data_IF_813319798365
#
_entry.id   IF_813319798365
#
_cell.length_a   1.000
_cell.length_b   1.000
_cell.length_c   1.000
_cell.angle_alpha   90.00
_cell.angle_beta   90.00
_cell.angle_gamma   90.00
#
_symmetry.space_group_name_H-M   'P 1'
#
loop_
_entity.id
_entity.type
_entity.pdbx_description
1 polymer ?
#
# COMPACT_ATOMS: atom_id res chain seq x y z
N UNK A 1 11.96 2.49 -10.58
CA UNK A 1 11.24 1.66 -10.88
C UNK A 1 10.53 3.42 -12.19
N UNK A 2 10.11 3.38 -13.15
CA UNK A 2 10.02 4.33 -13.80
C UNK A 2 8.32 4.85 -13.19
N UNK A 3 8.26 6.29 -12.84
CA UNK A 3 7.00 6.61 -12.21
C UNK A 3 5.70 6.34 -13.34
N UNK A 4 6.03 6.45 -14.66
CA UNK A 4 5.00 6.21 -15.34
C UNK A 4 4.30 4.65 -15.91
N UNK A 5 5.43 4.23 -16.12
CA UNK A 5 5.45 3.41 -16.79
C UNK A 5 5.05 2.22 -16.54
N UNK A 6 5.73 2.17 -14.65
CA UNK A 6 6.07 1.30 -13.95
C UNK A 6 7.26 0.19 -14.15
N UNK A 7 7.69 -0.19 -14.94
CA UNK A 7 8.99 -0.84 -15.55
C UNK A 7 10.16 -0.41 -14.59
N UNK A 8 10.89 -1.59 -14.60
CA UNK A 8 12.35 -1.43 -14.49
C UNK A 8 12.55 -1.07 -15.34
N UNK A 9 13.85 0.60 -15.60
CA UNK A 9 14.29 0.76 -16.79
C UNK A 9 14.92 -0.20 -17.74
N UNK A 10 14.99 -0.49 -19.22
CA UNK A 10 15.89 -1.49 -19.64
C UNK A 10 17.23 -0.35 -19.70
N UNK A 11 17.41 0.51 -19.36
CA UNK A 11 18.08 1.53 -19.40
C UNK A 11 18.55 2.40 -18.16
N UNK A 12 19.48 2.97 -17.39
CA UNK A 12 19.82 3.81 -16.29
C UNK A 12 18.86 5.30 -15.89
N UNK A 13 17.63 4.90 -14.77
CA UNK A 13 16.54 5.69 -14.97
C UNK A 13 16.84 7.00 -14.76
N UNK A 14 16.55 7.84 -15.14
CA UNK A 14 16.70 9.35 -14.89
C UNK A 14 16.30 10.16 -13.73
N UNK A 15 16.63 10.70 -12.80
CA UNK A 15 15.80 11.35 -11.60
C UNK A 15 15.07 12.81 -12.31
N UNK A 16 14.09 13.40 -11.92
CA UNK A 16 13.61 14.59 -12.16
C UNK A 16 15.19 15.37 -11.46
N UNK A 17 15.18 16.37 -12.56
CA UNK A 17 16.59 17.41 -11.89
C UNK A 17 16.34 18.59 -10.93
N UNK A 18 14.96 18.85 -10.84
CA UNK A 18 14.50 19.58 -9.80
C UNK A 18 14.36 18.89 -8.46
N UNK A 19 13.51 18.06 -8.22
CA UNK A 19 12.92 17.55 -6.96
C UNK A 19 13.61 16.19 -6.38
N UNK A 20 14.36 15.70 -7.50
CA UNK A 20 15.06 14.39 -7.25
C UNK A 20 14.28 13.16 -6.22
N UNK A 21 13.03 12.92 -6.38
CA UNK A 21 12.77 12.40 -5.67
C UNK A 21 12.23 11.29 -7.00
N UNK A 22 11.83 11.55 -7.65
CA UNK A 22 11.34 10.83 -8.95
C UNK A 22 12.30 9.99 -10.02
N UNK A 23 11.87 9.27 -10.26
CA UNK A 23 12.56 8.71 -11.94
C UNK A 23 11.50 8.12 -12.70
N UNK A 24 12.50 8.68 -14.00
CA UNK A 24 11.32 8.19 -15.31
C UNK A 24 12.67 7.38 -16.15
N UNK A 25 11.98 6.54 -17.04
CA UNK A 25 12.59 6.11 -18.31
C UNK A 25 13.60 7.06 -19.22
N UNK A 26 12.73 8.46 -19.50
CA UNK A 26 13.63 9.08 -19.98
C UNK A 26 12.57 10.82 -19.86
N UNK A 27 12.93 11.67 -20.95
CA UNK A 27 12.46 12.64 -21.32
C UNK A 27 10.98 12.61 -21.30
N UNK A 28 10.07 11.58 -22.56
CA UNK A 28 9.08 11.65 -22.46
C UNK A 28 8.34 10.98 -21.24
N UNK A 29 7.92 10.17 -20.52
CA UNK A 29 7.55 9.80 -19.54
C UNK A 29 7.84 11.04 -18.14
N UNK A 30 8.63 11.85 -18.30
CA UNK A 30 8.62 12.85 -17.18
C UNK A 30 7.88 14.14 -18.41
N UNK A 31 7.90 14.12 -19.25
CA UNK A 31 6.83 15.58 -20.02
C UNK A 31 5.24 14.81 -19.84
N UNK A 32 4.89 13.49 -20.18
CA UNK A 32 4.18 12.87 -19.89
C UNK A 32 3.46 13.27 -18.25
N UNK A 33 4.21 12.91 -17.44
CA UNK A 33 4.03 13.30 -15.90
C UNK A 33 4.07 14.97 -15.38
N UNK A 34 4.45 15.31 -16.27
CA UNK A 34 4.66 17.23 -15.80
C UNK A 34 3.26 17.97 -15.18
N UNK A 35 2.30 17.47 -16.31
CA UNK A 35 0.90 18.55 -15.95
C UNK A 35 0.58 17.85 -14.42
N UNK A 36 0.83 16.86 -14.18
CA UNK A 36 0.42 16.23 -12.79
C UNK A 36 1.91 16.84 -11.44
N UNK A 37 3.00 16.45 -11.77
CA UNK A 37 3.85 16.70 -10.97
C UNK A 37 3.97 18.33 -10.90
N UNK A 38 4.05 18.95 -11.99
CA UNK A 38 5.13 20.49 -11.83
C UNK A 38 4.58 21.41 -10.54
N UNK A 39 3.17 21.07 -9.83
CA UNK A 39 3.55 22.28 -8.81
C UNK A 39 3.88 21.53 -7.16
N UNK A 40 3.84 20.55 -7.09
CA UNK A 40 4.41 19.00 -6.28
C UNK A 40 6.18 19.55 -6.32
N UNK A 41 6.70 19.80 -7.61
CA UNK A 41 7.82 19.27 -7.37
C UNK A 41 8.56 21.15 -7.56
N UNK A 42 7.39 21.90 -7.54
CA UNK A 42 8.11 23.29 -7.56
C UNK A 42 7.81 23.60 -5.74
N UNK A 43 6.67 22.96 -5.05
CA UNK A 43 6.58 22.99 -3.68
C UNK A 43 8.06 22.14 -3.00
N UNK A 44 8.52 20.72 -3.43
CA UNK A 44 9.36 20.26 -3.10
C UNK A 44 10.88 21.27 -3.26
N UNK A 45 11.06 21.91 -4.58
CA UNK A 45 12.32 22.79 -4.47
C UNK A 45 12.44 23.37 -3.56
N UNK A 46 11.02 24.16 -3.07
CA UNK A 46 10.93 25.76 -2.19
C UNK A 46 11.91 24.99 -1.03
N UNK A 47 11.53 23.69 -0.49
CA UNK A 47 11.15 23.17 0.65
C UNK A 47 12.80 22.76 0.84
N UNK A 48 13.95 21.87 -0.07
CA UNK A 48 15.08 21.32 0.01
C UNK A 48 16.31 21.82 0.47
N UNK A 49 16.14 23.65 0.29
CA UNK A 49 17.33 24.73 0.53
C UNK A 49 17.36 24.34 2.44
N UNK A 50 16.26 24.38 3.23
CA UNK A 50 16.09 24.38 4.39
C UNK A 50 15.71 23.38 5.03
N UNK A 51 15.38 22.06 4.46
CA UNK A 51 15.46 20.53 4.71
C UNK A 51 15.35 19.24 3.97
N UNK A 52 16.33 18.52 4.02
CA UNK A 52 16.75 17.72 3.02
C UNK A 52 16.57 16.32 3.63
N UNK A 53 16.53 15.62 3.06
CA UNK A 53 16.29 13.54 2.87
C UNK A 53 17.32 13.33 2.81
N UNK A 54 18.99 14.12 2.49
CA UNK A 54 19.96 13.55 1.91
C UNK A 54 20.97 12.94 2.56
N UNK A 55 20.81 13.03 4.28
CA UNK A 55 21.85 12.43 5.21
C UNK A 55 21.22 10.96 5.60
N UNK A 56 20.83 10.68 5.13
CA UNK A 56 20.82 8.96 5.50
C UNK A 56 22.00 7.86 5.28
N UNK A 57 22.43 7.52 6.34
CA UNK A 57 23.46 6.50 6.39
C UNK A 57 22.86 5.04 7.54
N UNK A 58 24.37 4.70 7.78
CA UNK A 58 23.87 3.18 8.57
C UNK A 58 24.09 3.21 9.80
N UNK A 59 23.72 4.35 10.79
CA UNK A 59 23.17 4.86 12.00
C UNK A 59 21.83 5.22 12.01
N UNK A 60 21.31 5.42 10.71
CA UNK A 60 20.28 5.91 11.19
C UNK A 60 19.12 5.52 11.35
N UNK A 61 18.29 5.89 12.70
CA UNK A 61 17.15 4.60 13.25
C UNK A 61 15.55 4.60 12.81
N UNK A 62 15.29 3.84 12.16
CA UNK A 62 14.08 3.70 11.25
C UNK A 62 12.80 4.55 11.61
N UNK A 63 12.66 5.15 13.10
CA UNK A 63 11.46 5.50 13.50
C UNK A 63 11.77 7.06 12.80
N UNK A 64 13.13 7.67 13.36
CA UNK A 64 13.85 8.83 13.44
C UNK A 64 13.63 9.00 11.16
N UNK A 65 14.02 8.30 10.88
CA UNK A 65 13.87 8.33 9.72
C UNK A 65 12.35 8.52 9.17
N UNK A 66 11.60 7.63 9.38
CA UNK A 66 9.75 7.88 9.31
C UNK A 66 9.40 9.17 9.76
N UNK A 67 9.66 10.06 11.11
CA UNK A 67 9.64 11.36 11.48
C UNK A 67 10.42 12.14 10.50
N UNK A 68 11.11 11.78 10.33
CA UNK A 68 12.06 12.57 8.87
C UNK A 68 10.91 13.17 7.71
N UNK A 69 10.75 12.12 7.37
CA UNK A 69 9.90 11.96 5.76
C UNK A 69 8.56 12.46 6.52
N UNK A 70 7.92 12.39 7.15
CA UNK A 70 6.56 12.71 7.48
C UNK A 70 6.65 14.50 8.00
N UNK A 71 8.06 14.81 8.30
CA UNK A 71 7.97 16.29 8.32
C UNK A 71 8.33 16.99 7.02
N UNK A 72 9.09 16.16 6.35
CA UNK A 72 9.16 16.78 4.93
C UNK A 72 7.94 16.95 4.23
N UNK A 73 7.45 15.88 4.01
CA UNK A 73 5.94 15.86 3.56
C UNK A 73 4.72 17.02 3.92
N UNK A 74 4.79 17.35 5.54
CA UNK A 74 4.19 18.43 5.68
C UNK A 74 4.57 19.61 5.57
N UNK A 75 5.52 20.43 5.31
CA UNK A 75 6.63 21.17 5.17
C UNK A 75 6.22 21.49 3.36
N UNK A 76 6.43 20.40 2.51
CA UNK A 76 5.74 20.32 1.22
C UNK A 76 4.39 20.59 0.81
N UNK A 77 3.41 19.97 1.84
CA UNK A 77 1.74 20.06 1.70
C UNK A 77 1.48 21.73 1.99
N UNK A 78 2.67 22.26 3.19
CA UNK A 78 2.32 23.67 3.66
C UNK A 78 2.75 24.83 2.14
N UNK A 79 3.44 24.03 1.99
CA UNK A 79 4.16 25.19 0.26
C UNK A 79 2.99 25.04 -0.73
N UNK A 80 2.98 23.72 -0.71
CA UNK A 80 1.60 23.45 -2.10
C UNK A 80 0.70 24.00 -1.82
N UNK A 81 -0.22 24.34 -0.78
CA UNK A 81 -1.30 25.34 -0.61
C UNK A 81 -2.31 24.55 -0.10
N UNK A 82 -2.26 22.78 -0.16
CA UNK A 82 -3.31 21.70 -0.21
C UNK A 82 -2.77 20.28 0.34
N UNK A 83 -3.55 19.50 1.07
CA UNK A 83 -3.16 18.29 1.44
C UNK A 83 -2.68 17.77 0.04
N UNK A 84 -0.94 16.13 -0.04
CA UNK A 84 -0.93 15.31 -0.61
C UNK A 84 -2.24 14.82 -1.14
N UNK A 85 -1.87 14.55 -2.14
CA UNK A 85 -3.28 12.84 -2.39
C UNK A 85 -2.82 12.01 -2.51
N UNK A 86 -3.17 10.53 -2.14
CA UNK A 86 -2.53 9.25 -1.90
C UNK A 86 -1.12 9.37 -2.52
N UNK A 87 -1.04 8.89 -4.43
CA UNK A 87 -0.31 9.02 -5.07
C UNK A 87 0.99 10.24 -4.75
N UNK A 88 0.61 11.55 -4.25
CA UNK A 88 1.97 11.86 -4.02
C UNK A 88 2.51 11.96 -2.79
N UNK A 89 1.50 11.22 -1.70
CA UNK A 89 2.22 10.89 -0.47
C UNK A 89 3.21 9.57 -0.43
N UNK A 90 2.45 8.73 -1.44
CA UNK A 90 3.54 7.68 -1.91
C UNK A 90 4.61 7.84 -2.36
N UNK A 91 4.97 8.87 -3.21
CA UNK A 91 6.27 9.48 -3.31
C UNK A 91 7.13 10.04 -2.54
N UNK A 92 6.81 10.20 -1.48
CA UNK A 92 7.57 10.76 -0.08
C UNK A 92 7.81 9.26 1.26
N UNK A 93 7.02 8.82 1.09
CA UNK A 93 6.96 7.48 1.90
C UNK A 93 7.60 6.42 1.09
N UNK A 94 7.84 6.17 -0.22
CA UNK A 94 8.69 5.03 -0.86
C UNK A 94 9.84 5.72 -1.75
N UNK A 95 10.95 6.89 -1.54
CA UNK A 95 11.78 7.55 -2.75
C UNK A 95 12.21 6.42 -2.52
N UNK A 96 13.12 6.37 -3.75
CA UNK A 96 14.38 5.64 -4.50
C UNK A 96 15.70 6.42 -3.03
N UNK A 97 15.66 5.57 -2.25
CA UNK A 97 16.71 4.54 -1.35
C UNK A 97 17.48 3.75 -0.89
N UNK A 98 18.18 3.75 -0.29
CA UNK A 98 18.65 2.16 0.59
C UNK A 98 17.80 1.76 1.71
N UNK A 99 17.66 0.68 1.34
CA UNK A 99 16.70 -0.33 2.28
C UNK A 99 17.66 0.00 3.41
N UNK A 100 18.38 -0.04 4.13
CA UNK A 100 19.23 0.07 5.23
C UNK A 100 19.72 1.29 5.97
N UNK A 101 20.22 1.68 4.85
CA UNK A 101 21.14 2.87 5.53
C UNK A 101 20.25 4.33 4.71
N UNK A 102 19.06 4.00 4.14
CA UNK A 102 18.39 5.55 3.61
C UNK A 102 19.17 6.44 2.41
N UNK A 103 20.36 5.88 2.24
CA UNK A 103 21.20 6.79 1.69
C UNK A 103 20.42 6.92 0.36
N UNK A 104 20.26 7.97 -0.47
CA UNK A 104 19.88 8.49 -1.41
C UNK A 104 21.00 9.20 -2.81
N UNK A 105 22.19 9.54 -2.51
CA UNK A 105 23.24 10.40 -3.20
C UNK A 105 23.92 9.11 -4.10
N UNK A 106 24.18 8.26 -3.73
CA UNK A 106 24.93 7.04 -4.07
C UNK A 106 24.48 6.32 -5.19
N UNK A 107 25.40 5.93 -5.77
CA UNK A 107 24.81 4.78 -6.29
C UNK A 107 24.66 3.91 -6.04
N UNK A 108 22.64 4.04 -6.91
CA UNK A 108 21.97 2.26 -5.57
C UNK A 108 21.92 1.25 -6.85
N UNK A 109 21.66 0.05 -6.82
CA UNK A 109 21.45 -0.63 -7.55
C UNK A 109 19.85 -1.21 -6.60
N UNK A 110 18.64 -1.66 -7.93
CA UNK A 110 17.45 -2.24 -7.26
C UNK A 110 17.53 -3.18 -7.81
N UNK A 111 16.58 -4.00 -6.39
CA UNK A 111 15.94 -5.51 -6.43
C UNK A 111 15.17 -5.65 -8.08
N UNK A 112 15.11 -6.34 -9.12
CA UNK A 112 13.97 -6.17 -10.04
C UNK A 112 12.89 -7.05 -9.80
N UNK A 113 12.91 -7.80 -8.35
CA UNK A 113 11.56 -8.75 -7.62
C UNK A 113 10.51 -7.22 -6.86
N UNK A 114 11.27 -6.60 -6.39
CA UNK A 114 10.31 -5.75 -5.39
C UNK A 114 11.10 -4.22 -4.94
N UNK A 115 11.82 -4.05 -5.91
CA UNK A 115 12.02 -2.74 -6.18
C UNK A 115 13.00 -1.66 -5.32
N UNK A 116 13.11 -2.37 -3.82
CA UNK A 116 13.82 -1.88 -2.77
C UNK A 116 15.01 -2.01 -3.88
N UNK A 117 16.10 -0.43 -2.98
CA UNK A 117 17.28 0.11 -3.80
C UNK A 117 18.00 -0.27 -2.68
N UNK A 118 19.43 -0.51 -3.00
CA UNK A 118 20.43 -1.12 -2.53
C UNK A 118 21.78 0.09 -2.50
N UNK A 119 22.51 -0.04 -1.36
CA UNK A 119 23.95 0.69 -1.78
C UNK A 119 24.92 -0.51 -1.32
N UNK A 120 26.17 -0.03 -2.42
CA UNK A 120 27.29 -1.49 -2.37
C UNK A 120 27.12 -2.50 -1.27
N UNK A 121 27.19 -1.36 0.03
CA UNK A 121 27.55 -2.06 1.24
C UNK A 121 26.25 -3.24 1.48
N UNK A 122 25.28 -2.80 1.28
CA UNK A 122 24.11 -3.84 1.44
C UNK A 122 23.35 -4.26 0.48
N UNK A 123 23.80 -4.70 -0.67
CA UNK A 123 23.59 -5.70 -1.59
C UNK A 123 22.90 -6.84 -1.83
N UNK A 124 23.94 -7.77 -0.99
CA UNK A 124 23.92 -8.82 -0.44
C UNK A 124 23.13 -9.06 0.44
N UNK A 125 22.88 -8.25 1.62
CA UNK A 125 22.65 -8.29 2.96
C UNK A 125 21.24 -8.85 3.13
N UNK A 126 21.14 -9.12 4.64
CA UNK A 126 20.01 -10.38 4.90
C UNK A 126 18.56 -9.71 4.95
N UNK A 127 18.90 -8.13 5.24
CA UNK A 127 17.80 -7.67 6.17
C UNK A 127 16.59 -7.13 4.10
N UNK A 128 17.34 -7.72 3.20
CA UNK A 128 16.63 -7.78 2.08
C UNK A 128 15.41 -9.01 1.65
N UNK A 129 16.71 -9.96 2.12
CA UNK A 129 16.17 -11.30 1.97
C UNK A 129 15.35 -11.69 2.56
N UNK A 130 14.50 -11.54 3.92
CA UNK A 130 14.19 -11.82 4.74
C UNK A 130 12.12 -10.89 4.28
N UNK A 131 12.76 -9.97 3.40
CA UNK A 131 11.70 -8.95 3.36
C UNK A 131 11.17 -8.88 1.57
N UNK A 132 11.98 -9.11 0.61
CA UNK A 132 11.78 -9.78 -0.68
C UNK A 132 10.68 -9.92 -1.01
N UNK A 133 10.20 -11.26 -0.79
CA UNK A 133 8.57 -11.88 -0.98
C UNK A 133 7.94 -11.10 -0.70
N UNK A 134 8.01 -10.50 0.81
CA UNK A 134 6.25 -9.75 0.49
C UNK A 134 6.50 -8.68 0.19
N UNK A 135 7.81 -7.90 -0.18
CA UNK A 135 7.60 -6.42 -0.51
C UNK A 135 7.47 -6.57 -2.88
N UNK A 136 7.96 -8.08 -2.77
CA UNK A 136 7.65 -7.91 -4.28
C UNK A 136 5.89 -8.31 -4.22
N UNK A 137 4.89 -8.89 -3.39
CA UNK A 137 3.76 -9.64 -3.33
C UNK A 137 3.00 -7.63 -3.13
N UNK A 138 3.80 -6.79 -2.49
CA UNK A 138 3.07 -5.48 -2.24
C UNK A 138 3.14 -5.11 -3.65
N UNK A 139 4.49 -5.12 -4.26
CA UNK A 139 4.15 -4.48 -5.63
C UNK A 139 3.22 -5.25 -6.63
N UNK A 140 3.05 -6.23 -6.21
CA UNK A 140 2.41 -6.98 -7.27
C UNK A 140 0.89 -6.55 -7.27
N UNK A 141 0.74 -6.64 -6.42
CA UNK A 141 -0.64 -6.09 -5.79
C UNK A 141 -0.89 -4.51 -6.42
N UNK A 142 0.10 -3.41 -5.89
CA UNK A 142 0.35 -2.41 -6.30
C UNK A 142 -0.75 -1.90 -7.95
N UNK A 143 0.56 -2.99 -8.59
CA UNK A 143 0.56 -3.19 -9.90
C UNK A 143 -0.53 -3.30 -10.47
N UNK A 144 -1.61 -4.34 -9.83
CA UNK A 144 -2.80 -5.17 -10.70
C UNK A 144 -3.58 -4.18 -10.36
N UNK A 145 -3.72 -3.54 -9.30
CA UNK A 145 -4.90 -2.43 -9.01
C UNK A 145 -4.75 -1.49 -9.90
N UNK A 146 -3.23 -0.84 -10.14
CA UNK A 146 -3.40 0.32 -10.95
C UNK A 146 -4.13 -0.27 -12.41
N UNK A 147 -3.70 -1.37 -13.12
CA UNK A 147 -4.60 -2.35 -14.14
C UNK A 147 -5.88 -2.18 -14.29
N UNK A 148 -6.48 -3.09 -13.40
CA UNK A 148 -8.03 -3.33 -13.23
C UNK A 148 -8.66 -2.32 -13.11
N UNK A 149 -8.02 -1.17 -12.53
CA UNK A 149 -9.01 0.20 -11.72
C UNK A 149 -9.26 -0.67 -10.57
N UNK A 150 -9.79 0.36 -9.37
CA UNK A 150 -10.70 0.22 -8.67
C UNK A 150 -11.94 -0.29 -8.47
N UNK A 151 -12.16 -1.64 -9.40
CA UNK A 151 -13.24 -2.38 -9.49
C UNK A 151 -13.34 -2.97 -7.80
N UNK A 152 -14.26 -2.82 -7.48
CA UNK A 152 -14.56 -3.64 -6.19
C UNK A 152 -14.71 -5.01 -6.45
N UNK A 153 -13.45 -5.38 -5.60
CA UNK A 153 -14.44 -7.02 -5.22
C UNK A 153 -15.79 -7.69 -5.27
N UNK A 154 -16.37 -8.24 -5.71
CA UNK A 154 -17.58 -8.60 -6.01
C UNK A 154 -17.57 -9.36 -4.84
N UNK A 155 -18.64 -8.34 -3.77
CA UNK A 155 -19.22 -8.85 -2.18
C UNK A 155 -20.68 -9.92 -2.44
N UNK A 156 -21.19 -9.83 -3.64
CA UNK A 156 -22.02 -10.24 -4.01
C UNK A 156 -21.73 -12.04 -3.54
N UNK A 157 -20.40 -12.41 -4.15
CA UNK A 157 -19.61 -13.80 -4.11
C UNK A 157 -19.65 -14.03 -2.90
N UNK A 158 -19.35 -13.29 -2.26
CA UNK A 158 -18.84 -13.62 -0.50
C UNK A 158 -20.04 -13.74 -0.11
N UNK A 159 -21.21 -13.41 0.03
CA UNK A 159 -22.27 -13.22 0.72
C UNK A 159 -23.28 -14.39 0.25
N UNK A 160 -23.36 -14.92 -0.96
CA UNK A 160 -23.98 -16.20 -1.46
C UNK A 160 -23.42 -17.36 -1.03
N UNK A 161 -22.44 -17.79 -0.56
CA UNK A 161 -21.58 -18.74 -0.45
C UNK A 161 -21.09 -18.99 1.21
N UNK A 162 -21.15 -17.93 1.81
CA UNK A 162 -21.15 -17.73 3.83
C UNK A 162 -22.19 -18.65 3.79
N UNK A 163 -22.07 -19.73 3.97
CA UNK A 163 -23.03 -20.95 4.89
C UNK A 163 -22.54 -21.67 6.21
N UNK A 164 -21.38 -21.51 6.14
CA UNK A 164 -21.01 -21.96 7.76
C UNK A 164 -19.83 -21.31 8.23
N UNK A 165 -19.43 -21.26 9.09
CA UNK A 165 -18.16 -20.56 10.22
C UNK A 165 -17.01 -21.77 10.42
N UNK A 166 -17.39 -23.02 10.38
CA UNK A 166 -16.94 -24.17 10.91
C UNK A 166 -15.62 -24.53 9.52
N UNK A 167 -16.30 -23.94 8.38
CA UNK A 167 -15.43 -24.78 7.46
C UNK A 167 -14.14 -23.94 7.47
N UNK A 168 -13.51 -22.50 7.91
CA UNK A 168 -12.57 -21.86 8.17
C UNK A 168 -11.70 -21.81 9.29
N UNK A 169 -10.35 -21.74 9.35
CA UNK A 169 -9.78 -20.86 10.34
C UNK A 169 -9.26 -20.08 10.45
N UNK A 170 -8.75 -19.39 9.07
CA UNK A 170 -7.48 -18.19 8.93
C UNK A 170 -8.25 -17.60 7.66
N UNK A 171 -8.16 -16.35 7.10
CA UNK A 171 -7.56 -15.08 6.49
C UNK A 171 -7.62 -15.81 5.25
N UNK A 172 -6.55 -16.78 4.84
CA UNK A 172 -6.62 -17.61 4.11
C UNK A 172 -7.34 -18.84 3.26
N UNK A 173 -7.23 -19.63 4.40
CA UNK A 173 -8.74 -21.04 4.11
C UNK A 173 -10.11 -19.92 3.72
N UNK A 174 -10.40 -19.15 4.28
CA UNK A 174 -11.72 -18.21 3.90
C UNK A 174 -11.70 -17.69 2.17
N UNK A 175 -10.82 -17.04 2.26
CA UNK A 175 -10.62 -16.61 0.80
C UNK A 175 -10.38 -17.64 -0.55
N UNK A 176 -9.83 -18.63 0.34
CA UNK A 176 -9.69 -20.00 -0.94
C UNK A 176 -11.23 -20.43 -0.86
N UNK A 177 -12.12 -20.62 0.11
CA UNK A 177 -12.94 -21.41 0.31
C UNK A 177 -14.35 -20.38 0.10
N UNK A 178 -14.29 -19.04 -0.26
CA UNK A 178 -15.30 -18.44 -0.17
C UNK A 178 -14.86 -17.11 -1.52
N UNK A 179 -13.64 -16.77 -2.29
CA UNK A 179 -12.89 -16.13 -2.65
C UNK A 179 -13.40 -16.43 -4.02
N UNK A 180 -14.14 -15.80 -5.10
CA UNK A 180 -14.29 -16.50 -6.56
C UNK A 180 -12.75 -16.68 -6.97
N UNK A 181 -11.82 -17.11 -6.42
CA UNK A 181 -10.63 -16.67 -7.70
C UNK A 181 -10.65 -17.68 -8.65
N UNK A 182 -10.53 -16.81 -9.68
CA UNK A 182 -10.89 -17.53 -11.45
C UNK A 182 -9.12 -17.73 -11.27
N UNK A 183 -8.64 -19.12 -11.53
CA UNK A 183 -7.63 -19.75 -11.74
C UNK A 183 -7.02 -18.98 -13.38
N UNK A 184 -7.94 -18.90 -14.27
CA UNK A 184 -7.12 -18.63 -15.54
C UNK A 184 -6.58 -17.14 -16.08
N UNK A 185 -6.55 -16.65 -14.62
CA UNK A 185 -5.99 -15.07 -14.84
C UNK A 185 -4.16 -15.21 -15.19
N UNK A 186 -3.44 -14.54 -16.25
CA UNK A 186 -2.58 -14.70 -16.08
C UNK A 186 -1.82 -14.42 -14.35
N UNK A 187 -2.28 -14.05 -13.07
CA UNK A 187 -2.27 -13.75 -11.74
C UNK A 187 -1.50 -14.36 -11.21
N UNK A 188 -0.50 -14.37 -10.47
CA UNK A 188 -0.48 -15.39 -9.37
C UNK A 188 -1.76 -15.45 -7.97
N UNK A 189 -1.81 -16.74 -7.24
CA UNK A 189 -2.84 -16.76 -7.03
C UNK A 189 -2.63 -15.57 -5.21
N UNK A 190 -1.34 -15.49 -5.29
CA UNK A 190 -1.12 -14.95 -3.73
C UNK A 190 -1.52 -13.27 -3.95
N UNK A 191 -1.31 -12.62 -5.04
CA UNK A 191 -1.52 -11.76 -5.64
C UNK A 191 -3.00 -11.38 -4.99
N UNK A 192 -4.00 -12.00 -5.80
CA UNK A 192 -5.66 -12.12 -5.94
C UNK A 192 -5.51 -12.30 -3.95
N UNK A 193 -5.05 -13.26 -3.51
CA UNK A 193 -5.32 -13.16 -1.33
C UNK A 193 -4.86 -12.04 -0.92
N UNK A 194 -3.76 -11.65 -1.86
CA UNK A 194 -3.33 -10.29 -0.76
C UNK A 194 -4.22 -9.17 -0.97
N UNK A 195 -5.08 -8.73 -2.48
CA UNK A 195 -6.27 -8.07 -2.43
C UNK A 195 -7.37 -8.45 -1.67
N UNK A 196 -7.75 -9.04 -1.58
CA UNK A 196 -9.01 -9.91 -0.87
C UNK A 196 -8.74 -9.84 0.44
N UNK A 197 -7.86 -10.03 0.98
CA UNK A 197 -7.10 -10.33 2.26
C UNK A 197 -7.31 -8.06 3.11
N UNK A 198 -7.03 -7.23 2.03
CA UNK A 198 -7.03 -6.49 2.18
C UNK A 198 -8.71 -5.85 2.43
N UNK A 199 -9.98 -6.08 1.88
CA UNK A 199 -11.16 -5.76 1.76
C UNK A 199 -11.42 -6.60 3.16
N UNK A 200 -11.06 -7.76 3.38
CA UNK A 200 -11.80 -8.48 4.76
C UNK A 200 -11.06 -8.37 5.97
N UNK A 201 -10.34 -7.66 5.86
CA UNK A 201 -9.00 -7.34 7.13
C UNK A 201 -10.10 -7.25 8.43
N UNK A 202 -10.90 -5.92 8.20
CA UNK A 202 -11.26 -5.46 9.35
C UNK A 202 -12.49 -6.19 9.65
N UNK A 203 -13.53 -6.68 9.15
CA UNK A 203 -14.53 -7.54 9.23
C UNK A 203 -14.05 -9.12 9.83
N UNK A 204 -12.98 -9.76 9.05
CA UNK A 204 -12.56 -11.10 9.62
C UNK A 204 -12.00 -10.95 10.89
N UNK A 205 -10.91 -9.80 10.92
CA UNK A 205 -9.91 -9.45 12.37
C UNK A 205 -11.30 -9.63 13.65
N UNK A 206 -12.41 -8.55 13.32
CA UNK A 206 -13.38 -8.32 14.52
C UNK A 206 -14.03 -10.25 14.60
N UNK A 207 -14.12 -11.00 13.48
CA UNK A 207 -15.38 -11.82 13.78
C UNK A 207 -14.00 -12.96 14.95
N UNK A 208 -12.82 -12.54 14.26
CA UNK A 208 -11.87 -13.89 15.02
C UNK A 208 -11.78 -13.27 16.64
N UNK A 209 -12.01 -12.38 17.14
CA UNK A 209 -11.79 -11.66 18.87
C UNK A 209 -13.02 -11.79 19.39
N UNK A 210 -14.00 -11.60 18.24
CA UNK A 210 -15.66 -12.47 19.03
C UNK A 210 -15.42 -13.76 19.29
N UNK A 211 -14.79 -14.75 18.27
CA UNK A 211 -14.49 -16.07 18.84
C UNK A 211 -14.02 -16.43 19.74
N UNK A 212 -12.51 -15.92 19.70
CA UNK A 212 -11.27 -16.06 20.91
C UNK A 212 -12.57 -15.71 22.29
N UNK A 213 -12.87 -14.36 22.16
CA UNK A 213 -13.43 -13.81 23.20
C UNK A 213 -15.06 -14.66 23.90
N UNK A 214 -15.57 -15.41 23.09
CA UNK A 214 -16.96 -15.97 23.05
C UNK A 214 -17.81 -14.98 22.88
N UNK A 215 -17.39 -13.97 22.13
CA UNK A 215 -18.81 -12.76 22.39
C UNK A 215 -19.84 -13.10 21.64
N UNK A 216 -21.00 -12.80 22.37
CA UNK A 216 -22.35 -12.84 21.54
C UNK A 216 -22.61 -11.41 21.25
N UNK A 217 -23.04 -11.18 20.72
CA UNK A 217 -23.91 -9.26 20.77
C UNK A 217 -25.03 -9.73 21.28
N UNK A 218 -25.45 -8.75 22.55
CA UNK A 218 -26.91 -9.36 23.24
C UNK A 218 -28.10 -8.19 22.62
N UNK A 219 -27.10 -7.00 21.85
CA UNK A 219 -28.62 -6.26 21.02
C UNK A 219 -28.73 -6.67 19.55
N UNK A 220 -29.72 -6.40 19.06
CA UNK A 220 -30.14 -6.54 17.95
C UNK A 220 -29.22 -5.76 17.05
N UNK A 221 -28.87 -4.57 17.12
CA UNK A 221 -27.70 -4.03 16.43
C UNK A 221 -26.50 -3.61 16.88
N UNK A 222 -25.66 -4.04 16.39
CA UNK A 222 -24.09 -3.71 16.82
C UNK A 222 -23.12 -2.62 15.55
N UNK A 223 -22.91 -1.90 16.86
CA UNK A 223 -22.22 -0.07 15.89
C UNK A 223 -20.56 -0.56 16.64
N UNK A 224 -20.27 -0.66 15.32
CA UNK A 224 -18.81 -0.05 14.93
C UNK A 224 -18.05 1.12 14.69
N UNK A 225 -17.40 1.66 15.41
CA UNK A 225 -17.02 2.88 14.76
C UNK A 225 -15.46 2.79 14.29
N UNK A 226 -15.48 2.91 12.84
CA UNK A 226 -13.68 2.40 12.22
C UNK A 226 -13.09 3.84 12.45
N UNK A 227 -12.39 4.12 12.99
CA UNK A 227 -11.16 5.03 13.81
C UNK A 227 -10.46 5.17 12.27
N UNK A 228 -9.63 6.33 11.65
CA UNK A 228 -8.59 6.30 10.61
C UNK A 228 -8.96 6.01 9.19
N UNK A 229 -10.75 6.00 9.00
CA UNK A 229 -10.89 6.00 7.62
C UNK A 229 -10.79 7.25 6.86
N UNK A 230 -9.78 7.53 5.78
CA UNK A 230 -10.43 8.65 4.53
C UNK A 230 -11.62 8.48 3.58
N UNK A 231 -11.94 9.57 3.28
CA UNK A 231 -13.14 9.61 2.49
C UNK A 231 -13.56 8.77 1.40
N UNK A 232 -12.45 7.69 0.80
CA UNK A 232 -12.77 6.87 0.01
C UNK A 232 -12.98 5.44 0.72
N UNK A 233 -13.24 5.78 1.48
CA UNK A 233 -13.76 3.91 1.92
C UNK A 233 -15.01 3.39 2.10
N UNK A 234 -16.01 4.17 0.84
CA UNK A 234 -17.07 3.58 0.64
C UNK A 234 -17.82 2.14 0.59
N UNK A 235 -16.27 1.62 -0.15
CA UNK A 235 -15.86 0.09 -0.76
C UNK A 235 -15.71 -0.37 0.83
N UNK A 236 -14.86 -0.17 1.54
CA UNK A 236 -14.68 -0.85 2.61
C UNK A 236 -15.75 -0.87 3.53
N UNK A 237 -16.93 -0.16 3.60
CA UNK A 237 -18.56 0.33 4.34
C UNK A 237 -18.72 -1.57 3.70
N UNK A 238 -19.10 -1.54 2.41
CA UNK A 238 -19.87 -2.62 2.03
C UNK A 238 -19.67 -3.80 2.65
N UNK A 239 -17.86 -4.04 2.75
CA UNK A 239 -17.37 -5.63 3.31
C UNK A 239 -17.42 -6.05 4.58
N UNK A 240 -18.44 -4.71 5.32
CA UNK A 240 -19.06 -5.17 6.71
C UNK A 240 -20.14 -5.92 6.58
N UNK A 241 -20.84 -6.19 5.71
CA UNK A 241 -21.92 -7.41 5.09
C UNK A 241 -21.23 -8.51 5.77
N UNK A 242 -20.17 -8.78 5.76
CA UNK A 242 -19.55 -10.23 5.52
C UNK A 242 -20.24 -10.64 7.12
N UNK A 243 -20.04 -9.82 7.93
CA UNK A 243 -20.00 -10.33 9.61
C UNK A 243 -21.12 -10.81 10.09
N UNK A 244 -22.59 -9.84 10.04
CA UNK A 244 -23.48 -10.46 10.36
C UNK A 244 -23.55 -12.10 9.81
N UNK A 245 -23.33 -12.14 8.19
CA UNK A 245 -23.59 -13.84 7.70
C UNK A 245 -22.48 -14.44 8.83
N UNK A 246 -21.39 -14.16 8.93
CA UNK A 246 -20.56 -15.08 9.89
C UNK A 246 -20.97 -15.25 11.00
N UNK A 247 -21.71 -14.26 11.64
CA UNK A 247 -22.66 -14.64 13.75
C UNK A 247 -23.79 -15.23 13.44
N UNK A 248 -24.29 -15.47 12.00
CA UNK A 248 -25.58 -16.58 12.06
C UNK A 248 -26.45 -15.42 12.60
N UNK A 249 -26.75 -13.84 12.55
CA UNK A 249 -27.57 -13.61 12.90
C UNK A 249 -28.25 -12.00 11.84
N UNK A 250 -29.48 -12.00 12.12
CA UNK A 250 -30.38 -10.80 11.54
C UNK A 250 -29.98 -9.31 11.92
N UNK A 251 -28.56 -9.48 12.70
CA UNK A 251 -28.48 -8.15 13.04
C UNK A 251 -27.72 -7.12 12.11
N UNK A 252 -28.25 -5.77 12.00
CA UNK A 252 -27.66 -4.76 11.46
C UNK A 252 -26.29 -4.15 11.78
N UNK A 253 -25.14 -3.71 11.25
CA UNK A 253 -23.87 -3.37 11.58
C UNK A 253 -24.11 -2.29 10.80
N UNK A 254 -23.76 -1.23 11.73
CA UNK A 254 -23.99 0.28 12.01
C UNK A 254 -21.87 0.56 11.77
N UNK A 255 -21.49 0.55 10.74
CA UNK A 255 -20.35 1.58 10.74
C UNK A 255 -20.20 2.75 10.73
N UNK A 256 -19.80 3.87 11.73
CA UNK A 256 -19.65 5.70 11.74
C UNK A 256 -18.64 5.42 11.73
#
# INVERSE_FOLDING_TARGET
MCHVCKRFGDDVLKRCSNCKIILYCGSEHQKQHWKKHKSLCKAIQNVLPYYSMDDGGETTDDELWTEKKLMFMQLVSSRLGRRLNADEMQMFCFPREGLVCHERNKSLESCQKCAASFCKNHKDGIEHRDICAPLELCLCTDLFSMREGNSPLDLHFYLQHISCTSTFQNMKDFIEAFGNIQIDSEMSHNVWAAQHSEYLTCSLTLFYVMRLLKYVPKSKNLVIHVLGTNGSDEIFRTFWEILPRLIGTMMIVIVT
#
